data_IF_531847446087
#
_entry.id   IF_531847446087
#
_cell.length_a   1.000
_cell.length_b   1.000
_cell.length_c   1.000
_cell.angle_alpha   90.00
_cell.angle_beta   90.00
_cell.angle_gamma   90.00
#
_symmetry.space_group_name_H-M   'P 1'
#
loop_
_entity.id
_entity.type
_entity.pdbx_description
1 polymer ?
#
# COMPACT_ATOMS: atom_id res chain seq x y z
N UNK A 1 -3.80 -0.74 -6.47
CA UNK A 1 -2.56 -1.07 -6.27
C UNK A 1 -1.92 -1.50 -6.86
N UNK A 2 -1.94 -1.46 -8.24
CA UNK A 2 -1.00 -2.18 -9.40
C UNK A 2 0.01 -0.68 -9.65
N UNK A 3 -0.36 0.56 -9.13
CA UNK A 3 0.68 1.62 -9.30
C UNK A 3 1.57 1.47 -8.45
N UNK A 4 1.16 1.28 -7.02
CA UNK A 4 2.03 1.11 -5.92
C UNK A 4 3.08 -0.54 -5.98
N UNK A 5 2.77 -1.18 -6.48
CA UNK A 5 3.88 -2.04 -7.25
C UNK A 5 5.13 -2.48 -8.07
N UNK A 6 4.15 -1.47 -9.19
CA UNK A 6 5.12 -0.68 -9.62
C UNK A 6 6.05 -0.20 -9.43
N UNK A 7 5.39 1.21 -8.76
CA UNK A 7 6.36 2.04 -7.89
C UNK A 7 7.37 0.96 -6.88
N UNK A 8 6.93 0.50 -6.33
CA UNK A 8 8.08 -0.37 -4.97
C UNK A 8 9.15 -1.20 -5.69
N UNK A 9 8.29 -1.45 -7.14
CA UNK A 9 10.01 -2.25 -7.88
C UNK A 9 10.72 -1.31 -8.35
N UNK A 10 10.04 -0.25 -8.98
CA UNK A 10 11.09 0.79 -9.66
C UNK A 10 12.07 1.09 -8.18
N UNK A 11 11.30 1.60 -7.50
CA UNK A 11 12.13 1.82 -6.31
C UNK A 11 13.60 0.94 -5.41
N UNK A 12 12.89 -0.22 -5.81
CA UNK A 12 13.93 -1.43 -5.47
C UNK A 12 14.80 -1.56 -6.64
N UNK A 13 14.84 -1.75 -7.49
CA UNK A 13 15.70 -1.78 -8.49
C UNK A 13 16.79 -0.22 -8.70
N UNK A 14 15.99 0.87 -8.37
CA UNK A 14 16.74 2.37 -8.05
C UNK A 14 17.90 2.16 -6.90
N UNK A 15 17.73 1.23 -6.33
CA UNK A 15 18.38 1.43 -4.99
C UNK A 15 19.41 -0.06 -5.01
N UNK A 16 19.14 -0.43 -6.11
CA UNK A 16 20.52 -1.75 -6.76
C UNK A 16 21.56 -1.02 -7.56
N UNK A 17 20.38 -0.35 -7.75
CA UNK A 17 21.83 0.85 -8.97
C UNK A 17 22.40 1.84 -7.96
N UNK A 18 22.31 2.44 -6.87
CA UNK A 18 22.61 3.10 -6.19
C UNK A 18 23.64 2.76 -5.50
N UNK A 19 23.90 1.38 -5.31
CA UNK A 19 25.13 0.48 -4.82
C UNK A 19 26.35 0.89 -5.57
N UNK A 20 26.04 0.52 -6.95
CA UNK A 20 27.54 1.28 -7.90
C UNK A 20 28.12 2.71 -8.14
N UNK A 21 27.09 3.26 -7.70
CA UNK A 21 27.04 4.92 -8.19
C UNK A 21 28.47 5.94 -7.14
N UNK A 22 28.04 5.16 -6.12
CA UNK A 22 28.79 6.45 -5.16
C UNK A 22 30.23 5.42 -4.84
N UNK A 23 31.06 5.82 -5.46
CA UNK A 23 32.75 5.42 -5.46
C UNK A 23 33.44 6.53 -4.49
N UNK A 24 31.98 7.74 -4.35
CA UNK A 24 33.41 9.39 -3.62
C UNK A 24 33.17 9.26 -2.55
N UNK A 25 34.36 8.98 -1.08
CA UNK A 25 34.32 8.89 -0.44
C UNK A 25 34.79 7.69 0.68
N UNK A 26 35.14 7.91 1.95
CA UNK A 26 35.93 6.80 2.61
C UNK A 26 35.84 5.31 2.39
N UNK A 27 36.49 4.73 2.37
CA UNK A 27 36.13 3.22 2.28
C UNK A 27 35.04 2.49 3.41
N UNK A 28 34.96 3.05 4.79
CA UNK A 28 34.25 2.37 5.35
C UNK A 28 32.68 3.42 5.19
N UNK A 29 32.75 4.22 5.05
CA UNK A 29 31.46 5.30 4.48
C UNK A 29 30.63 4.07 3.50
N UNK A 30 31.67 3.91 2.68
CA UNK A 30 31.07 3.07 1.30
C UNK A 30 30.58 1.41 1.90
N UNK A 31 31.12 0.88 2.67
CA UNK A 31 30.58 -0.26 2.99
C UNK A 31 29.30 -0.16 3.93
N UNK A 32 29.23 0.81 4.57
CA UNK A 32 27.95 1.10 4.89
C UNK A 32 26.57 1.29 4.41
N UNK A 33 27.05 2.04 3.40
CA UNK A 33 26.34 2.82 2.45
C UNK A 33 25.52 1.59 0.84
N UNK A 34 26.19 0.73 1.29
CA UNK A 34 26.14 -0.57 0.26
C UNK A 34 25.38 -1.33 0.79
N UNK A 35 25.75 -1.69 2.24
CA UNK A 35 24.77 -2.53 3.30
C UNK A 35 23.53 -2.05 3.11
N UNK A 36 23.37 -0.65 3.47
CA UNK A 36 22.15 0.17 3.88
C UNK A 36 21.55 0.01 2.32
N UNK A 37 22.01 0.09 1.12
CA UNK A 37 21.47 0.28 -0.26
C UNK A 37 20.75 -1.25 -0.59
N UNK A 38 21.68 -2.01 0.12
CA UNK A 38 21.09 -3.71 -0.14
C UNK A 38 19.69 -3.97 0.48
N UNK A 39 20.06 -3.58 1.89
CA UNK A 39 18.70 -3.71 2.54
C UNK A 39 17.52 -2.54 2.63
N UNK A 40 17.43 -1.65 1.78
CA UNK A 40 16.53 -0.86 0.77
C UNK A 40 16.20 -1.54 0.04
N UNK A 41 16.54 -2.12 -0.99
CA UNK A 41 16.58 -3.02 -1.92
C UNK A 41 15.44 -4.04 -1.50
N UNK A 42 15.94 -5.12 -0.18
CA UNK A 42 15.34 -6.03 0.02
C UNK A 42 14.06 -5.67 0.69
N UNK A 43 13.86 -4.54 1.57
CA UNK A 43 12.46 -4.09 2.17
C UNK A 43 11.90 -4.07 1.13
N UNK A 44 11.97 -3.45 -0.02
CA UNK A 44 10.98 -3.06 -1.26
C UNK A 44 10.67 -3.91 -1.63
N UNK A 45 11.43 -4.95 -2.12
CA UNK A 45 10.95 -6.48 -2.48
C UNK A 45 10.32 -7.11 -1.90
N UNK A 46 10.31 -6.89 -0.47
CA UNK A 46 9.79 -7.69 0.16
C UNK A 46 7.72 -7.05 0.77
N UNK A 47 8.06 -5.78 0.74
CA UNK A 47 6.86 -5.01 0.57
C UNK A 47 6.25 -5.20 -1.16
N UNK A 48 6.72 -5.41 -2.14
CA UNK A 48 6.03 -5.76 -2.85
C UNK A 48 5.19 -7.11 -2.84
N UNK A 49 5.85 -8.19 -2.20
CA UNK A 49 5.68 -9.74 -2.19
C UNK A 49 4.14 -9.24 -1.73
N UNK A 50 4.60 -8.69 -0.43
CA UNK A 50 2.86 -8.41 0.75
C UNK A 50 1.93 -7.95 0.27
N UNK A 51 1.82 -6.71 -0.15
CA UNK A 51 0.98 -6.07 -1.32
C UNK A 51 0.79 -7.05 -2.37
N UNK A 52 0.76 -7.16 -3.19
CA UNK A 52 0.39 -8.11 -4.31
C UNK A 52 0.00 -9.61 -3.73
N UNK A 53 0.16 -10.26 -2.57
CA UNK A 53 -0.35 -11.39 -1.58
C UNK A 53 -1.41 -10.84 -1.39
N UNK A 54 -1.35 -9.40 -0.88
CA UNK A 54 -2.64 -8.94 -0.10
C UNK A 54 -3.84 -8.54 -0.91
N UNK A 55 -3.17 -8.16 -2.42
CA UNK A 55 -4.21 -7.93 -3.30
C UNK A 55 -4.97 -8.75 -4.07
N UNK A 56 -4.42 -9.91 -4.50
CA UNK A 56 -4.73 -11.15 -4.17
C UNK A 56 -6.00 -11.72 -3.93
N UNK A 57 -6.11 -11.53 -2.85
CA UNK A 57 -6.99 -11.92 -1.78
C UNK A 57 -8.20 -10.83 -1.54
N UNK A 58 -7.98 -9.85 -1.57
CA UNK A 58 -8.94 -8.98 -1.49
C UNK A 58 -9.59 -9.13 -3.49
N UNK A 59 -9.00 -9.70 -4.18
CA UNK A 59 -9.66 -9.26 -5.65
C UNK A 59 -10.50 -10.67 -5.42
N UNK A 60 -10.13 -11.94 -4.91
CA UNK A 60 -10.58 -13.25 -4.80
C UNK A 60 -11.90 -12.75 -3.88
N UNK A 61 -11.73 -11.84 -2.76
CA UNK A 61 -12.83 -11.78 -1.98
C UNK A 61 -13.86 -11.45 -2.74
N UNK A 62 -13.63 -10.07 -3.60
CA UNK A 62 -14.58 -9.13 -4.31
C UNK A 62 -15.52 -10.46 -5.45
N UNK A 63 -14.17 -10.97 -6.08
CA UNK A 63 -14.82 -12.07 -7.37
C UNK A 63 -16.11 -12.77 -6.28
N UNK A 64 -15.83 -13.90 -5.16
CA UNK A 64 -16.40 -14.11 -4.46
C UNK A 64 -18.10 -13.84 -4.15
N UNK A 65 -17.90 -12.44 -4.05
CA UNK A 65 -19.04 -11.58 -3.40
C UNK A 65 -20.08 -11.36 -4.70
N UNK A 66 -19.50 -11.06 -6.19
CA UNK A 66 -20.10 -11.21 -7.05
C UNK A 66 -21.06 -12.05 -7.39
N UNK A 67 -21.44 -12.66 -7.43
CA UNK A 67 -22.14 -14.37 -7.52
C UNK A 67 -24.09 -14.22 -6.51
N UNK A 68 -23.60 -13.05 -5.63
CA UNK A 68 -25.21 -12.49 -5.78
C UNK A 68 -25.94 -12.33 -6.79
N UNK A 69 -26.71 -13.10 -7.30
CA UNK A 69 -27.93 -12.72 -7.91
C UNK A 69 -28.93 -11.60 -7.67
N UNK A 70 -28.88 -10.98 -8.19
CA UNK A 70 -29.52 -9.13 -7.27
C UNK A 70 -31.20 -9.59 -8.16
N UNK A 71 -31.68 -10.91 -7.96
CA UNK A 71 -33.11 -11.15 -7.96
C UNK A 71 -33.63 -11.99 -6.29
N UNK A 72 -33.18 -10.99 -5.39
CA UNK A 72 -34.05 -10.63 -4.25
C UNK A 72 -34.88 -10.09 -4.06
N UNK A 73 -35.78 -10.31 -4.72
CA UNK A 73 -36.76 -8.79 -4.50
C UNK A 73 -37.44 -8.44 -3.01
N UNK A 74 -37.61 -7.40 -2.74
CA UNK A 74 -38.17 -6.94 -1.15
C UNK A 74 -37.32 -7.13 -0.26
N UNK A 75 -36.62 -6.14 0.52
CA UNK A 75 -36.94 -5.66 1.80
C UNK A 75 -36.13 -4.47 2.29
N UNK A 76 -37.32 -3.23 2.55
CA UNK A 76 -36.69 -2.21 2.53
C UNK A 76 -36.18 -1.70 3.63
N UNK A 77 -35.24 -0.38 3.56
CA UNK A 77 -33.94 -0.06 4.14
C UNK A 77 -33.06 0.97 3.71
N UNK A 78 -33.39 2.20 3.02
CA UNK A 78 -32.52 3.21 3.05
C UNK A 78 -31.89 3.63 3.59
N UNK A 79 -30.21 2.94 3.79
CA UNK A 79 -29.61 3.57 4.44
C UNK A 79 -29.06 5.18 3.54
N UNK A 80 -29.74 6.33 3.55
CA UNK A 80 -29.07 7.62 3.09
C UNK A 80 -27.84 7.90 3.14
N UNK A 81 -26.63 7.84 2.53
CA UNK A 81 -25.53 7.84 2.56
C UNK A 81 -25.39 9.23 2.09
N UNK A 82 -26.35 10.38 2.33
CA UNK A 82 -26.01 11.29 2.00
C UNK A 82 -26.37 12.64 3.24
N UNK A 83 -26.60 11.91 4.27
CA UNK A 83 -26.27 12.45 5.96
C UNK A 83 -25.08 13.47 5.52
N UNK A 84 -25.16 14.67 5.89
CA UNK A 84 -23.78 15.79 6.42
C UNK A 84 -22.90 14.73 7.62
N UNK A 85 -21.90 15.05 8.47
CA UNK A 85 -21.34 14.70 8.87
C UNK A 85 -21.64 15.74 9.96
N UNK A 86 -22.50 15.11 11.07
CA UNK A 86 -23.06 15.86 11.95
C UNK A 86 -21.63 16.58 12.90
N UNK A 87 -21.53 17.54 13.02
CA UNK A 87 -20.13 18.17 13.46
C UNK A 87 -20.56 18.51 15.30
N UNK A 88 -19.95 17.38 15.90
CA UNK A 88 -20.33 17.63 17.32
C UNK A 88 -19.44 19.07 17.79
N UNK A 89 -20.44 19.75 17.79
CA UNK A 89 -20.43 21.41 18.72
C UNK A 89 -20.96 20.39 20.53
N UNK A 90 -19.85 20.33 20.92
CA UNK A 90 -19.97 20.30 22.58
C UNK A 90 -19.74 21.71 22.89
N UNK A 91 -20.44 22.61 23.58
CA UNK A 91 -20.41 23.49 24.27
C UNK A 91 -19.64 23.49 25.21
N UNK A 92 -19.12 24.36 25.80
CA UNK A 92 -18.14 24.50 26.90
C UNK A 92 -18.64 25.00 27.59
N UNK A 93 -19.86 24.35 29.08
CA UNK A 93 -20.31 25.39 30.16
C UNK A 93 -19.49 26.25 30.75
N UNK A 94 -19.48 27.48 31.17
CA UNK A 94 -18.77 27.90 32.35
C UNK A 94 -19.41 28.27 33.19
#
# INVERSE_FOLDING_TARGET
>A
MRRILVFLRWQGDSWDSRETLRTDGQPEDQEGLTVYARSQAHIRRGLVAAFAEHWKRVLHLVASNSDVDPCTDDVDGVISLDAPPCEYIEEHDE
#
